data_IF_508731137798
#
_entry.id   IF_508731137798
#
_cell.length_a   1.000
_cell.length_b   1.000
_cell.length_c   1.000
_cell.angle_alpha   90.00
_cell.angle_beta   90.00
_cell.angle_gamma   90.00
#
_symmetry.space_group_name_H-M   'P 1'
#
loop_
_entity.id
_entity.type
_entity.pdbx_description
1 polymer ?
#
# COMPACT_ATOMS: atom_id res chain seq x y z
N UNK A 1 30.27 11.09 15.72
CA UNK A 1 29.60 9.70 15.70
C UNK A 1 29.09 9.82 14.15
N UNK A 2 29.17 8.32 13.64
CA UNK A 2 28.53 8.06 12.57
C UNK A 2 26.97 8.08 12.24
N UNK A 3 26.41 8.67 11.80
CA UNK A 3 24.72 8.85 11.63
C UNK A 3 24.55 7.61 11.54
N UNK A 4 23.39 7.24 12.49
CA UNK A 4 22.81 6.09 12.52
C UNK A 4 22.27 5.70 11.23
N UNK A 5 22.15 4.41 10.90
CA UNK A 5 21.82 3.91 9.64
C UNK A 5 20.60 3.99 9.48
N UNK A 6 19.23 4.85 8.57
CA UNK A 6 18.09 4.60 8.77
C UNK A 6 17.83 2.99 8.03
N UNK A 7 16.69 3.05 8.72
CA UNK A 7 15.91 1.35 8.75
C UNK A 7 15.26 2.09 6.93
N UNK A 8 15.23 0.79 6.55
CA UNK A 8 14.79 0.98 5.14
C UNK A 8 14.03 -0.28 5.04
N UNK A 9 12.83 -0.60 4.84
CA UNK A 9 11.91 -1.12 5.27
C UNK A 9 12.00 -2.07 3.75
N UNK A 10 11.91 -1.44 2.70
CA UNK A 10 12.08 -2.20 1.34
C UNK A 10 13.23 -3.07 1.01
N UNK A 11 14.60 -2.48 1.36
CA UNK A 11 16.08 -2.96 1.93
C UNK A 11 15.60 -4.56 2.55
N UNK A 12 14.95 -4.06 4.15
CA UNK A 12 14.90 -5.22 4.82
C UNK A 12 14.37 -6.47 4.45
N UNK A 13 13.01 -6.16 3.70
CA UNK A 13 11.57 -7.19 2.96
C UNK A 13 11.93 -7.24 1.62
N UNK A 14 13.33 -7.39 0.80
CA UNK A 14 13.52 -7.24 -0.44
C UNK A 14 12.42 -8.07 -0.83
N UNK A 15 12.47 -9.47 -1.10
CA UNK A 15 11.44 -10.49 -1.29
C UNK A 15 10.19 -10.21 -1.36
N UNK A 16 9.51 -9.26 -0.70
CA UNK A 16 8.28 -8.36 -0.44
C UNK A 16 8.40 -7.04 -1.69
N UNK A 17 9.02 -6.44 -2.04
CA UNK A 17 9.13 -5.38 -2.69
C UNK A 17 10.12 -5.40 -4.11
N UNK A 18 10.49 -6.73 -4.41
CA UNK A 18 11.27 -7.11 -5.84
C UNK A 18 10.46 -7.84 -6.39
N UNK A 19 9.72 -7.36 -7.70
CA UNK A 19 9.41 -8.43 -8.22
C UNK A 19 9.47 -8.58 -9.65
N UNK A 20 9.44 -9.74 -10.32
CA UNK A 20 9.74 -10.09 -11.84
C UNK A 20 8.81 -9.77 -12.22
N UNK A 21 8.64 -9.68 -13.90
CA UNK A 21 7.92 -9.70 -14.87
C UNK A 21 7.00 -10.58 -15.38
N UNK A 22 6.92 -11.98 -14.24
CA UNK A 22 6.67 -13.36 -14.42
C UNK A 22 5.87 -13.49 -13.14
N UNK A 23 4.55 -14.38 -13.11
CA UNK A 23 3.90 -14.42 -12.15
C UNK A 23 4.37 -15.67 -10.82
N UNK A 24 4.87 -15.54 -9.46
CA UNK A 24 5.14 -15.99 -9.14
C UNK A 24 4.48 -16.24 -7.85
N UNK A 25 4.47 -17.61 -6.83
CA UNK A 25 4.05 -17.51 -5.29
C UNK A 25 5.34 -17.02 -4.37
N UNK A 26 4.54 -15.64 -3.38
CA UNK A 26 5.32 -15.77 -2.57
C UNK A 26 4.99 -15.82 -1.08
N UNK A 27 5.66 -15.97 -0.38
CA UNK A 27 4.97 -15.63 1.36
C UNK A 27 5.21 -14.39 2.22
N UNK A 28 4.09 -13.61 2.26
CA UNK A 28 4.48 -12.70 3.00
C UNK A 28 3.85 -12.63 4.66
N UNK A 29 4.78 -12.49 5.33
CA UNK A 29 4.59 -11.75 6.83
C UNK A 29 3.83 -10.86 7.56
N UNK A 30 3.29 -11.02 8.59
CA UNK A 30 2.35 -10.00 9.07
C UNK A 30 3.25 -8.64 9.08
N UNK A 31 3.04 -7.47 8.73
CA UNK A 31 2.93 -6.50 8.79
C UNK A 31 2.28 -5.14 9.14
N UNK A 32 2.76 -4.45 9.61
CA UNK A 32 2.16 -3.17 10.32
C UNK A 32 2.32 -2.07 9.09
N UNK A 33 1.13 -1.44 8.76
CA UNK A 33 0.57 -0.18 7.90
C UNK A 33 -0.30 1.15 9.32
N UNK A 34 0.37 1.96 8.30
CA UNK A 34 -0.82 3.62 8.39
C UNK A 34 -1.99 3.01 7.38
N UNK A 35 -3.28 3.07 7.97
CA UNK A 35 -3.94 2.63 6.56
C UNK A 35 -5.01 3.63 7.00
N UNK A 36 -5.67 4.15 5.97
CA UNK A 36 -6.81 4.93 5.80
C UNK A 36 -7.82 3.99 4.66
N UNK A 37 -9.60 4.15 4.98
CA UNK A 37 -10.30 3.65 3.63
C UNK A 37 -10.97 4.92 3.04
N UNK A 38 -11.47 4.77 2.40
CA UNK A 38 -12.37 5.40 1.21
C UNK A 38 -13.09 4.45 -0.27
N UNK A 39 -13.71 5.61 -0.72
CA UNK A 39 -14.53 5.08 -1.84
C UNK A 39 -14.70 5.89 -2.57
N UNK A 40 -14.77 5.53 -4.01
CA UNK A 40 -14.70 6.68 -4.90
C UNK A 40 -13.84 6.55 -6.21
N UNK A 41 -14.06 7.62 -6.96
CA UNK A 41 -12.73 7.29 -8.14
C UNK A 41 -11.60 7.83 -7.49
N UNK A 42 -10.42 7.30 -7.65
CA UNK A 42 -8.95 7.33 -7.79
C UNK A 42 -8.57 8.84 -7.98
N UNK A 43 -9.28 9.19 -8.85
CA UNK A 43 -8.74 10.75 -9.28
C UNK A 43 -9.85 11.61 -8.88
N UNK A 44 -10.56 11.47 -7.98
CA UNK A 44 -11.66 12.24 -7.07
C UNK A 44 -10.46 12.65 -6.26
N UNK A 45 -11.35 14.07 -5.31
CA UNK A 45 -10.39 15.15 -4.39
C UNK A 45 -10.29 13.98 -2.95
N UNK A 46 -11.15 12.92 -2.81
CA UNK A 46 -11.53 12.30 -1.88
C UNK A 46 -10.30 11.43 -1.42
N UNK A 47 -9.91 10.93 -2.42
CA UNK A 47 -8.63 10.16 -2.59
C UNK A 47 -7.34 11.31 -2.36
N UNK A 48 -7.05 12.09 -3.01
CA UNK A 48 -5.91 13.00 -3.05
C UNK A 48 -6.09 13.23 -1.20
N UNK A 49 -6.94 13.62 -0.79
CA UNK A 49 -7.09 13.96 0.33
C UNK A 49 -6.70 12.82 1.68
N UNK A 50 -7.12 12.22 1.34
CA UNK A 50 -6.77 10.63 2.47
C UNK A 50 -5.16 10.20 2.03
N UNK A 51 -4.78 10.66 0.83
CA UNK A 51 -3.03 10.43 0.49
C UNK A 51 -2.27 11.33 1.39
N UNK A 52 -2.46 12.92 1.39
CA UNK A 52 -2.34 13.79 2.18
C UNK A 52 -2.56 13.64 3.65
N UNK A 53 -3.24 13.11 4.04
CA UNK A 53 -3.38 12.36 5.42
C UNK A 53 -2.48 11.41 5.83
N UNK A 54 -2.86 10.63 5.07
CA UNK A 54 -1.57 9.66 5.64
C UNK A 54 -0.23 9.72 5.19
N UNK A 55 0.37 10.29 4.41
CA UNK A 55 1.17 10.64 4.59
C UNK A 55 1.91 12.08 5.66
N UNK A 56 0.56 13.01 5.87
CA UNK A 56 1.13 13.93 7.09
C UNK A 56 1.45 12.86 8.10
N UNK A 57 -0.02 11.81 8.84
CA UNK A 57 0.90 11.12 9.88
C UNK A 57 2.35 10.60 9.86
N UNK A 58 2.58 9.47 8.55
CA UNK A 58 3.52 8.78 8.68
C UNK A 58 4.83 10.23 8.65
N UNK A 59 4.93 10.82 8.61
CA UNK A 59 6.36 11.85 8.27
C UNK A 59 6.06 12.27 9.94
N UNK A 60 4.70 12.56 10.44
CA UNK A 60 5.36 13.50 11.88
C UNK A 60 5.61 11.92 13.21
N UNK A 61 4.91 10.39 12.56
CA UNK A 61 5.16 9.51 13.08
C UNK A 61 7.05 9.09 13.01
N UNK A 62 7.63 9.53 11.66
CA UNK A 62 8.90 9.02 11.68
C UNK A 62 9.89 10.20 12.29
N UNK A 63 9.35 11.58 12.38
CA UNK A 63 10.31 12.47 12.90
C UNK A 63 10.36 12.53 14.75
N UNK A 64 9.07 12.13 15.17
CA UNK A 64 8.87 11.49 16.47
C UNK A 64 9.93 10.30 16.68
N UNK A 65 9.81 9.42 15.46
CA UNK A 65 10.59 8.49 16.02
C UNK A 65 12.15 8.62 15.85
N UNK A 66 12.89 9.71 14.38
CA UNK A 66 14.01 9.97 14.32
C UNK A 66 14.58 10.81 15.83
N UNK A 67 13.86 11.75 16.47
CA UNK A 67 14.03 11.94 17.58
C UNK A 67 14.62 11.43 18.93
N UNK A 68 13.75 10.19 18.76
CA UNK A 68 14.38 9.10 19.75
C UNK A 68 15.24 8.44 19.56
N UNK A 69 16.27 8.27 18.51
CA UNK A 69 16.91 7.63 17.87
C UNK A 69 16.39 6.35 16.55
N UNK A 70 15.19 6.27 16.33
CA UNK A 70 14.70 5.59 15.89
C UNK A 70 14.45 5.96 14.07
N UNK A 71 15.20 6.58 13.46
CA UNK A 71 15.77 6.91 12.45
C UNK A 71 15.21 5.64 11.25
N UNK A 72 14.05 5.90 10.39
CA UNK A 72 13.66 5.17 9.60
C UNK A 72 13.00 6.04 8.24
N UNK A 73 13.48 5.22 6.66
CA UNK A 73 12.69 5.55 5.49
C UNK A 73 11.11 5.66 5.54
N UNK A 74 9.88 6.57 4.93
CA UNK A 74 9.10 6.42 4.87
C UNK A 74 8.87 5.39 3.72
N UNK A 75 8.06 4.53 3.89
CA UNK A 75 7.72 3.69 2.97
C UNK A 75 6.89 4.26 1.71
N UNK A 76 6.60 4.29 0.00
CA UNK A 76 5.87 4.54 -0.25
C UNK A 76 4.37 3.85 -0.45
N UNK A 77 3.29 4.39 -1.28
CA UNK A 77 1.92 4.23 -0.99
C UNK A 77 1.79 3.05 -1.54
N UNK A 78 1.10 1.98 -0.79
CA UNK A 78 0.74 0.97 -0.99
C UNK A 78 -1.58 0.96 -1.24
N UNK A 79 -1.91 0.26 -1.77
CA UNK A 79 -3.25 0.34 -1.70
C UNK A 79 -3.75 -1.08 -2.12
N UNK A 80 -5.18 -1.58 -1.20
CA UNK A 80 -6.12 -2.56 -1.33
C UNK A 80 -7.22 -2.12 -2.35
N UNK A 81 -7.63 -2.82 -3.03
CA UNK A 81 -8.55 -2.27 -3.68
C UNK A 81 -9.51 -3.55 -3.91
N UNK A 82 -10.91 -3.15 -3.81
CA UNK A 82 -11.78 -4.18 -4.27
C UNK A 82 -13.64 -3.21 -4.56
N UNK A 83 -14.46 -4.11 -5.26
CA UNK A 83 -16.04 -3.60 -5.76
C UNK A 83 -16.42 -3.54 -4.60
N UNK A 84 -18.36 -3.45 -4.72
CA UNK A 84 -19.17 -3.39 -3.94
C UNK A 84 -19.52 -4.53 -4.11
N UNK A 85 -19.82 -5.88 -3.55
CA UNK A 85 -20.60 -6.93 -3.82
C UNK A 85 -19.62 -7.90 -4.42
N UNK A 86 -19.03 -7.84 -4.78
CA UNK A 86 -17.93 -9.49 -5.89
C UNK A 86 -16.58 -9.07 -5.23
N UNK A 87 -16.02 -10.39 -5.10
CA UNK A 87 -14.31 -10.53 -5.54
C UNK A 87 -14.11 -10.79 -6.69
N UNK A 88 -14.66 -10.40 -7.64
CA UNK A 88 -14.48 -9.98 -9.15
C UNK A 88 -13.41 -8.67 -9.74
N UNK A 89 -12.70 -8.69 -10.12
CA UNK A 89 -11.81 -7.54 -10.66
C UNK A 89 -12.65 -6.34 -10.89
N UNK A 90 -12.36 -5.07 -10.54
CA UNK A 90 -12.96 -3.83 -10.61
C UNK A 90 -13.10 -3.17 -12.00
N UNK A 91 -12.57 -3.94 -13.03
CA UNK A 91 -12.58 -3.47 -14.33
C UNK A 91 -14.00 -3.93 -14.79
N UNK A 92 -15.17 -4.26 -13.90
CA UNK A 92 -16.49 -4.47 -14.80
C UNK A 92 -17.55 -3.85 -13.72
N UNK A 93 -17.36 -2.51 -12.78
CA UNK A 93 -17.61 -1.40 -11.99
C UNK A 93 -17.11 -0.28 -12.38
N UNK A 94 -17.99 0.88 -12.18
CA UNK A 94 -17.70 1.90 -12.18
C UNK A 94 -16.76 2.31 -11.24
N UNK A 95 -16.01 3.06 -11.22
CA UNK A 95 -14.93 3.64 -10.49
C UNK A 95 -15.84 4.57 -9.20
N UNK A 96 -17.28 4.95 -9.20
CA UNK A 96 -17.50 5.67 -8.17
C UNK A 96 -18.06 4.60 -6.88
N UNK A 97 -18.01 2.84 -8.03
CA UNK A 97 -18.01 2.05 -6.65
C UNK A 97 -16.67 1.17 -6.28
N UNK A 98 -16.04 1.64 -6.81
CA UNK A 98 -14.53 1.70 -5.90
C UNK A 98 -14.66 1.38 -4.67
N UNK A 99 -14.12 0.68 -3.83
CA UNK A 99 -13.60 0.99 -2.26
C UNK A 99 -11.95 0.50 -2.49
N UNK A 100 -11.39 1.00 -1.40
CA UNK A 100 -10.00 1.48 -1.42
C UNK A 100 -9.75 1.54 -0.02
N UNK A 101 -8.26 0.92 0.29
CA UNK A 101 -7.76 0.94 1.93
C UNK A 101 -5.92 1.29 1.52
N UNK A 102 -5.75 2.63 1.25
CA UNK A 102 -4.26 3.45 1.19
C UNK A 102 -3.90 2.70 2.64
N UNK A 103 -2.56 2.48 2.19
CA UNK A 103 -1.59 1.70 3.37
C UNK A 103 0.03 2.58 3.16
N UNK A 104 0.89 2.51 3.92
CA UNK A 104 1.90 3.17 4.02
C UNK A 104 2.62 2.05 5.18
N UNK A 105 3.23 0.99 4.91
CA UNK A 105 4.40 0.30 6.06
C UNK A 105 4.92 1.14 6.59
N UNK A 106 5.18 0.87 7.79
CA UNK A 106 5.43 1.19 9.14
C UNK A 106 6.76 0.11 9.66
N UNK A 107 7.66 0.50 9.99
CA UNK A 107 8.33 -0.77 11.16
C UNK A 107 7.58 -1.28 12.47
N UNK A 108 8.49 -2.39 12.90
CA UNK A 108 7.26 -3.26 13.94
C UNK A 108 7.40 -2.15 15.04
N UNK A 109 8.36 -1.78 15.61
CA UNK A 109 8.09 -0.55 16.78
C UNK A 109 7.34 0.40 16.68
N UNK A 110 6.11 0.93 16.03
CA UNK A 110 5.50 1.26 15.39
C UNK A 110 4.23 1.49 16.29
N UNK A 111 3.66 2.47 17.50
CA UNK A 111 2.78 2.11 18.04
C UNK A 111 1.17 2.76 17.98
N UNK A 112 0.10 2.07 17.85
CA UNK A 112 -1.08 2.76 17.58
C UNK A 112 -0.95 4.33 18.74
N UNK A 113 -0.87 4.42 19.66
CA UNK A 113 -0.46 5.63 20.95
C UNK A 113 0.39 6.69 19.98
N UNK A 114 1.49 6.10 19.39
CA UNK A 114 2.27 7.35 19.00
C UNK A 114 1.56 7.97 17.28
N UNK A 115 0.71 6.91 17.25
CA UNK A 115 -0.25 7.23 15.51
C UNK A 115 -1.22 8.48 16.37
N UNK A 116 -2.18 8.14 17.39
CA UNK A 116 -3.08 8.80 17.93
C UNK A 116 -2.27 10.02 18.15
N UNK A 117 -1.29 10.12 19.02
CA UNK A 117 -0.33 11.42 19.37
C UNK A 117 -0.25 12.32 17.65
N UNK A 118 0.10 11.47 16.74
CA UNK A 118 0.82 12.54 15.57
C UNK A 118 -0.72 12.84 14.94
N UNK A 119 -1.55 12.31 15.04
CA UNK A 119 -2.80 12.59 14.25
C UNK A 119 -3.53 13.79 15.28
N UNK A 120 -3.37 13.73 16.90
CA UNK A 120 -3.74 14.63 17.49
C UNK A 120 -2.92 16.10 16.96
N UNK A 121 -2.03 15.78 17.33
CA UNK A 121 -0.78 17.26 16.94
C UNK A 121 -1.06 17.86 15.52
N UNK A 122 -1.58 16.99 14.28
CA UNK A 122 -2.12 17.44 13.16
C UNK A 122 -3.67 17.94 12.91
N UNK A 123 -4.46 17.58 13.59
CA UNK A 123 -5.97 18.06 13.94
C UNK A 123 -5.34 19.51 14.68
N UNK A 124 -4.50 19.60 15.87
CA UNK A 124 -4.75 20.88 16.41
C UNK A 124 -4.13 21.68 15.63
N UNK A 125 -3.23 22.09 14.36
CA UNK A 125 -2.05 22.43 13.60
C UNK A 125 -3.58 22.88 12.34
N UNK A 126 -4.97 21.98 12.65
CA UNK A 126 -5.79 22.48 11.27
C UNK A 126 -5.45 21.76 10.14
N UNK A 127 -4.92 20.47 10.04
CA UNK A 127 -4.62 19.51 9.01
C UNK A 127 -5.21 18.72 8.35
N UNK A 128 -6.47 19.10 8.94
CA UNK A 128 -7.61 18.61 8.01
C UNK A 128 -8.47 17.21 8.71
N UNK A 129 -9.49 17.08 8.21
CA UNK A 129 -10.01 16.03 9.54
C UNK A 129 -10.34 14.57 9.13
N UNK A 130 -9.68 14.36 7.54
CA UNK A 130 -9.43 13.16 7.35
C UNK A 130 -7.96 12.24 8.11
N UNK A 131 -7.41 13.07 8.95
CA UNK A 131 -6.34 12.87 9.57
C UNK A 131 -7.14 11.93 10.91
N UNK A 132 -8.10 11.95 11.43
CA UNK A 132 -8.20 11.61 12.34
C UNK A 132 -9.10 10.42 12.13
N UNK A 133 -8.98 10.04 10.61
CA UNK A 133 -9.28 8.26 10.21
C UNK A 133 -7.47 7.66 10.04
N UNK A 134 -6.98 8.07 10.26
CA UNK A 134 -5.37 7.26 10.11
C UNK A 134 -5.21 6.56 11.53
N UNK A 135 -5.33 4.67 11.04
CA UNK A 135 -4.91 4.14 11.73
C UNK A 135 -3.83 3.22 11.92
N UNK A 136 -3.15 2.81 12.57
CA UNK A 136 -2.80 1.46 12.79
C UNK A 136 -3.29 0.02 12.41
N UNK A 137 -3.08 -0.48 11.36
CA UNK A 137 -3.36 -1.98 11.25
C UNK A 137 -1.89 -2.65 11.12
N UNK A 138 -2.49 -3.80 11.04
CA UNK A 138 -1.76 -5.23 11.06
C UNK A 138 -2.45 -5.97 9.90
N UNK A 139 -1.80 -5.77 8.69
CA UNK A 139 -2.20 -6.72 7.34
C UNK A 139 -1.24 -7.78 7.39
N UNK A 140 -2.27 -9.19 6.88
CA UNK A 140 -1.46 -10.54 7.20
C UNK A 140 -2.54 -10.89 5.47
N UNK A 141 -1.57 -10.84 4.62
CA UNK A 141 -1.94 -11.48 3.65
C UNK A 141 -1.47 -12.95 3.04
N UNK A 142 -0.13 -13.79 4.30
CA UNK A 142 0.07 -14.97 3.75
C UNK A 142 0.28 -15.10 2.53
N UNK A 143 -0.03 -16.58 2.09
CA UNK A 143 0.77 -16.79 0.39
C UNK A 143 -0.22 -16.09 -0.67
N UNK A 144 0.73 -15.40 -1.39
CA UNK A 144 0.34 -14.63 -2.43
C UNK A 144 0.82 -15.14 -3.90
N UNK A 145 0.36 -14.90 -4.92
CA UNK A 145 1.39 -14.18 -5.85
C UNK A 145 1.16 -12.96 -6.06
N UNK A 146 2.34 -12.58 -6.74
CA UNK A 146 2.58 -11.46 -6.99
C UNK A 146 3.82 -11.06 -8.83
N UNK A 147 3.27 -10.06 -9.07
CA UNK A 147 4.01 -9.85 -10.51
C UNK A 147 4.54 -8.30 -10.74
N UNK A 148 5.97 -8.00 -11.40
CA UNK A 148 5.84 -6.44 -11.41
C UNK A 148 4.87 -6.25 -12.81
N UNK A 149 4.14 -5.03 -12.48
CA UNK A 149 3.36 -4.56 -13.69
C UNK A 149 4.63 -3.14 -14.45
N UNK A 150 4.74 -2.93 -15.49
CA UNK A 150 5.26 -1.96 -15.92
C UNK A 150 3.86 -1.47 -17.07
N UNK A 151 3.63 -0.40 -16.83
CA UNK A 151 2.86 0.18 -17.69
C UNK A 151 1.86 1.07 -16.62
N UNK A 152 0.68 1.93 -17.35
CA UNK A 152 -0.49 2.31 -17.15
C UNK A 152 -1.10 1.18 -16.32
N UNK A 153 -2.10 2.26 -15.24
CA UNK A 153 -2.96 1.09 -14.37
C UNK A 153 -3.90 0.32 -15.08
N UNK A 154 -4.53 1.21 -16.11
CA UNK A 154 -5.37 0.76 -16.94
C UNK A 154 -5.28 -0.60 -17.44
N UNK A 155 -3.84 -0.90 -18.00
CA UNK A 155 -3.27 -2.34 -18.77
C UNK A 155 -3.00 -3.29 -17.60
N UNK A 156 -3.25 -2.82 -16.47
CA UNK A 156 -2.68 -4.27 -15.31
C UNK A 156 -3.57 -5.96 -15.94
N UNK A 157 -4.76 -5.56 -16.40
CA UNK A 157 -5.62 -6.63 -16.64
C UNK A 157 -4.77 -7.78 -16.74
N UNK A 158 -3.90 -7.70 -18.05
CA UNK A 158 -3.27 -8.58 -18.47
C UNK A 158 -2.07 -9.46 -17.51
N UNK A 159 -1.79 -8.48 -17.18
CA UNK A 159 -0.60 -8.96 -15.77
C UNK A 159 -1.53 -9.89 -14.35
N UNK A 160 -2.95 -9.70 -14.29
CA UNK A 160 -3.39 -10.12 -13.61
C UNK A 160 -3.91 -11.81 -14.16
N UNK A 161 -3.81 -11.70 -15.53
CA UNK A 161 -5.14 -12.79 -15.92
C UNK A 161 -3.39 -13.72 -16.41
N UNK A 162 -2.49 -13.52 -16.02
CA UNK A 162 -1.02 -13.80 -16.04
C UNK A 162 -0.90 -14.70 -14.41
N UNK A 163 -1.40 -13.78 -13.38
CA UNK A 163 -1.46 -13.80 -11.99
C UNK A 163 -2.36 -15.10 -11.81
N UNK A 164 -3.17 -15.11 -12.32
CA UNK A 164 -4.58 -15.45 -12.12
C UNK A 164 -3.86 -17.11 -12.70
N UNK A 165 -3.40 -17.36 -13.91
CA UNK A 165 -3.12 -18.68 -14.38
C UNK A 165 -1.72 -19.32 -13.99
N UNK A 166 -1.08 -18.43 -13.17
CA UNK A 166 -0.16 -18.56 -12.05
C UNK A 166 -0.42 -19.69 -10.82
N UNK A 167 -1.55 -18.86 -10.36
CA UNK A 167 -2.60 -19.18 -9.10
C UNK A 167 -3.14 -20.77 -9.31
N UNK A 168 -3.98 -20.65 -10.78
CA UNK A 168 -4.34 -22.13 -11.33
C UNK A 168 -3.81 -23.28 -10.94
N UNK A 169 -2.22 -23.08 -11.99
CA UNK A 169 -1.61 -23.61 -12.53
C UNK A 169 -0.93 -24.86 -10.94
N UNK A 170 -0.80 -23.99 -9.93
CA UNK A 170 -0.81 -24.39 -8.52
C UNK A 170 -1.96 -24.76 -7.81
N UNK A 171 -3.15 -25.09 -8.62
CA UNK A 171 -4.22 -25.64 -7.75
C UNK A 171 -4.98 -24.52 -6.57
N UNK A 172 -4.61 -23.20 -6.84
CA UNK A 172 -4.77 -22.35 -5.82
C UNK A 172 -6.09 -21.20 -6.72
N UNK A 173 -6.57 -20.82 -5.42
CA UNK A 173 -7.44 -19.45 -6.07
C UNK A 173 -7.03 -18.38 -5.33
N UNK A 174 -7.49 -17.26 -6.03
CA UNK A 174 -7.37 -15.74 -5.35
C UNK A 174 -8.13 -15.77 -4.33
N UNK A 175 -7.77 -14.77 -3.70
CA UNK A 175 -8.79 -14.64 -2.12
C UNK A 175 -8.37 -13.36 -1.52
N UNK A 176 -9.27 -12.43 -0.82
CA UNK A 176 -9.24 -11.49 -0.12
C UNK A 176 -9.19 -9.88 -0.63
N UNK A 177 -8.37 -9.44 -1.21
CA UNK A 177 -8.36 -8.04 -2.22
C UNK A 177 -6.97 -8.03 -2.92
N UNK A 178 -6.98 -7.29 -4.02
CA UNK A 178 -6.11 -6.78 -4.85
C UNK A 178 -4.93 -6.24 -3.88
N UNK A 179 -3.87 -5.94 -3.94
CA UNK A 179 -2.87 -5.40 -3.27
C UNK A 179 -2.16 -4.48 -4.62
N UNK A 180 -2.64 -3.19 -4.46
CA UNK A 180 -1.27 -2.43 -5.09
C UNK A 180 0.00 -2.15 -4.35
N UNK A 181 1.52 -2.03 -5.19
CA UNK A 181 2.26 -1.42 -4.12
C UNK A 181 3.09 -0.49 -5.15
N UNK A 182 2.69 0.89 -5.36
CA UNK A 182 3.80 1.43 -6.11
C UNK A 182 4.58 1.88 -5.71
N UNK A 183 5.78 1.20 -6.97
CA UNK A 183 7.34 1.58 -6.78
C UNK A 183 7.72 3.26 -7.81
N UNK A 184 6.78 3.88 -8.49
CA UNK A 184 6.68 5.36 -9.17
C UNK A 184 5.63 6.07 -8.43
N UNK A 185 6.15 6.91 -8.34
CA UNK A 185 5.31 8.34 -8.71
C UNK A 185 4.80 8.82 -9.48
N UNK A 186 3.26 8.75 -10.23
CA UNK A 186 3.04 9.04 -11.30
C UNK A 186 3.08 10.51 -11.66
N UNK A 187 3.09 11.43 -11.52
CA UNK A 187 3.30 12.74 -11.32
C UNK A 187 4.77 12.97 -11.77
N UNK A 188 6.01 11.83 -11.50
CA UNK A 188 7.31 12.49 -11.88
C UNK A 188 7.51 11.36 -13.17
N UNK A 189 7.03 10.25 -13.00
CA UNK A 189 7.16 9.30 -14.09
C UNK A 189 6.26 8.90 -15.13
N UNK A 190 6.35 8.68 -16.69
CA UNK A 190 6.04 8.70 -18.03
C UNK A 190 4.82 7.81 -17.78
N UNK A 191 3.80 7.46 -18.06
CA UNK A 191 2.75 6.71 -17.74
C UNK A 191 3.42 4.69 -18.36
N UNK A 192 4.01 4.94 -19.31
CA UNK A 192 4.43 3.45 -19.86
C UNK A 192 5.40 2.96 -18.88
N UNK A 193 6.41 4.05 -17.99
CA UNK A 193 7.41 3.58 -17.29
C UNK A 193 6.95 3.60 -15.78
N UNK A 194 5.86 3.48 -15.44
CA UNK A 194 5.33 3.49 -14.32
C UNK A 194 5.42 2.20 -13.64
N UNK A 195 6.03 1.51 -12.75
CA UNK A 195 6.01 0.54 -12.09
C UNK A 195 5.48 -0.13 -10.38
N UNK A 196 4.29 -0.96 -10.55
CA UNK A 196 3.39 -1.27 -9.54
C UNK A 196 3.80 -2.55 -9.24
N UNK A 197 3.88 -3.26 -8.14
CA UNK A 197 3.60 -4.76 -7.74
C UNK A 197 2.17 -5.06 -7.67
N UNK A 198 2.09 -5.72 -8.16
CA UNK A 198 0.33 -6.43 -8.66
C UNK A 198 0.83 -7.73 -7.19
N UNK A 199 -0.31 -7.67 -6.80
CA UNK A 199 -0.07 -8.69 -5.31
C UNK A 199 -1.31 -9.13 -4.77
N UNK A 200 -2.03 -10.41 -4.78
CA UNK A 200 -3.25 -11.42 -4.57
C UNK A 200 -3.08 -12.07 -3.58
N UNK A 201 -3.41 -12.32 -2.91
CA UNK A 201 -3.51 -13.62 -1.43
C UNK A 201 -4.01 -14.82 -2.40
N UNK A 202 -3.69 -15.84 -2.38
CA UNK A 202 -3.96 -17.29 -2.96
C UNK A 202 -4.61 -18.17 -1.64
N UNK A 203 -5.21 -19.19 -1.89
CA UNK A 203 -5.78 -20.14 -1.33
C UNK A 203 -5.95 -21.54 -1.96
#
# INVERSE_FOLDING_TARGET
MPAAKKLDLYALHAAEYVAPRTARLVAIKPAKYLAITGSGDPDGPSFGEKVGALYAVAFTVKMSRKKAGNDYKVAGLEGLWWGVGTTKWMIAQTRDEWRWKLLIRVPDFVTAREVAAAAKALLVKGKGKAIARVKLETLREGRCVQMLHVGPYMHEGRTMDAMLECAKANGLRFTGRHHEIYLSDPRRVRPEKLRTILRHPVR
#
